data_IF_944407438410
#
_entry.id   IF_944407438410
#
_cell.length_a   1.000
_cell.length_b   1.000
_cell.length_c   1.000
_cell.angle_alpha   90.00
_cell.angle_beta   90.00
_cell.angle_gamma   90.00
#
_symmetry.space_group_name_H-M   'P 1'
#
loop_
_entity.id
_entity.type
_entity.pdbx_description
1 polymer ?
#
# COMPACT_ATOMS: atom_id res chain seq x y z
N UNK A 1 13.34 -32.51 -21.28
CA UNK A 1 11.58 -32.09 -20.70
C UNK A 1 11.94 -30.96 -19.74
N UNK A 2 11.50 -29.84 -19.85
CA UNK A 2 11.12 -28.41 -19.00
C UNK A 2 10.28 -28.86 -18.35
N UNK A 3 10.58 -29.06 -17.28
CA UNK A 3 9.42 -28.93 -15.88
C UNK A 3 8.67 -27.69 -16.12
N UNK A 4 7.89 -27.41 -16.51
CA UNK A 4 6.64 -25.77 -16.45
C UNK A 4 5.96 -25.84 -15.39
N UNK A 5 6.60 -24.84 -14.37
CA UNK A 5 6.39 -24.32 -13.19
C UNK A 5 5.09 -24.24 -13.26
N UNK A 6 3.80 -24.62 -12.67
CA UNK A 6 2.56 -24.53 -12.52
C UNK A 6 1.94 -23.19 -11.97
N UNK A 7 2.65 -22.42 -11.58
CA UNK A 7 2.77 -20.87 -11.21
C UNK A 7 3.40 -20.20 -11.23
N UNK A 8 3.73 -19.44 -12.87
CA UNK A 8 4.61 -18.87 -13.35
C UNK A 8 4.98 -17.43 -12.80
N UNK A 9 5.57 -17.20 -11.42
CA UNK A 9 6.42 -16.45 -11.14
C UNK A 9 7.54 -15.46 -12.04
N UNK A 10 6.85 -14.20 -12.79
CA UNK A 10 8.09 -13.89 -13.41
C UNK A 10 8.40 -12.74 -12.38
N UNK A 11 9.51 -12.69 -12.08
CA UNK A 11 10.59 -11.31 -12.07
C UNK A 11 11.30 -10.64 -12.66
N UNK A 12 10.82 -9.02 -12.67
CA UNK A 12 11.82 -8.25 -13.76
C UNK A 12 12.19 -7.28 -13.08
N UNK A 13 13.73 -6.88 -12.66
CA UNK A 13 14.11 -6.52 -12.26
C UNK A 13 14.78 -4.68 -12.85
N UNK A 14 14.08 -3.56 -12.97
CA UNK A 14 14.30 -2.22 -13.74
C UNK A 14 15.36 -1.26 -13.06
N UNK A 15 16.01 -0.67 -13.81
CA UNK A 15 16.62 0.47 -13.21
C UNK A 15 16.18 1.64 -13.94
N UNK A 16 15.80 3.09 -13.25
CA UNK A 16 14.94 3.84 -13.75
C UNK A 16 15.43 5.23 -12.40
N UNK A 17 16.12 6.12 -13.04
CA UNK A 17 16.62 7.28 -12.24
C UNK A 17 17.12 7.19 -11.26
N UNK A 18 18.07 6.11 -10.94
CA UNK A 18 18.12 6.10 -9.40
C UNK A 18 17.14 5.27 -8.97
N UNK A 19 16.49 4.90 -9.07
CA UNK A 19 15.13 3.93 -8.84
C UNK A 19 15.83 2.30 -9.41
N UNK A 20 15.57 1.46 -7.96
CA UNK A 20 15.48 0.21 -8.69
C UNK A 20 14.00 -0.58 -8.26
N UNK A 21 13.55 -0.86 -9.66
CA UNK A 21 12.38 -1.41 -9.39
C UNK A 21 11.74 -3.05 -9.20
N UNK A 22 11.38 -3.95 -8.35
CA UNK A 22 11.43 -5.02 -8.90
C UNK A 22 9.63 -5.60 -8.09
N UNK A 23 9.79 -5.89 -10.10
CA UNK A 23 8.31 -6.37 -10.62
C UNK A 23 7.77 -7.78 -10.59
N UNK A 24 7.13 -8.27 -9.32
CA UNK A 24 6.67 -9.89 -9.26
C UNK A 24 5.13 -9.82 -10.00
N UNK A 25 5.18 -10.48 -10.77
CA UNK A 25 3.81 -10.60 -11.31
C UNK A 25 3.49 -12.19 -11.18
N UNK A 26 2.60 -12.54 -10.72
CA UNK A 26 1.94 -14.34 -10.01
C UNK A 26 0.81 -14.63 -11.23
N UNK A 27 0.32 -15.68 -11.34
CA UNK A 27 -0.89 -15.97 -12.33
C UNK A 27 -1.84 -16.59 -10.98
N UNK A 28 -3.19 -16.36 -10.30
CA UNK A 28 -3.71 -17.20 -9.92
C UNK A 28 -4.76 -17.20 -10.37
N UNK A 29 -5.65 -18.28 -10.13
CA UNK A 29 -6.75 -18.93 -10.66
C UNK A 29 -7.44 -19.01 -9.69
N UNK A 30 -8.74 -17.76 -9.84
CA UNK A 30 -9.86 -17.85 -8.73
C UNK A 30 -11.29 -18.41 -9.88
N UNK A 31 -11.83 -19.29 -9.05
CA UNK A 31 -12.99 -20.13 -9.85
C UNK A 31 -12.95 -20.19 -11.26
N UNK A 32 -13.38 -19.60 -12.29
CA UNK A 32 -13.63 -19.47 -13.79
C UNK A 32 -12.10 -18.46 -14.31
N UNK A 33 -11.89 -17.76 -13.35
CA UNK A 33 -11.19 -16.73 -14.29
C UNK A 33 -9.86 -16.68 -13.96
N UNK A 34 -8.40 -16.33 -14.68
CA UNK A 34 -7.46 -16.17 -14.51
C UNK A 34 -7.13 -14.81 -14.35
N UNK A 35 -6.32 -14.82 -13.36
CA UNK A 35 -6.27 -13.01 -12.77
C UNK A 35 -4.63 -13.29 -12.97
N UNK A 36 -3.76 -11.92 -12.91
CA UNK A 36 -2.58 -11.85 -12.78
C UNK A 36 -2.34 -10.63 -12.26
N UNK A 37 -1.55 -10.90 -10.78
CA UNK A 37 -1.37 -10.06 -9.53
C UNK A 37 0.27 -9.78 -9.92
N UNK A 38 0.39 -8.51 -10.14
CA UNK A 38 1.15 -7.77 -10.41
C UNK A 38 2.00 -7.19 -9.14
N UNK A 39 2.94 -7.39 -8.40
CA UNK A 39 3.12 -6.73 -7.48
C UNK A 39 5.16 -5.65 -7.61
N UNK A 40 4.76 -4.72 -7.89
CA UNK A 40 6.07 -3.72 -8.10
C UNK A 40 6.84 -3.40 -6.42
N UNK A 41 8.00 -4.01 -6.25
CA UNK A 41 8.40 -2.47 -5.32
C UNK A 41 9.76 -1.90 -5.89
N UNK A 42 9.40 -0.57 -5.14
CA UNK A 42 10.56 0.16 -5.74
C UNK A 42 11.80 0.19 -4.62
N UNK A 43 13.15 0.44 -4.31
CA UNK A 43 13.83 0.74 -3.42
C UNK A 43 14.68 1.96 -4.50
N UNK A 44 15.15 2.75 -3.21
CA UNK A 44 16.32 3.92 -4.17
C UNK A 44 17.51 2.70 -3.92
N UNK A 45 18.41 2.75 -5.64
CA UNK A 45 19.42 2.41 -5.73
C UNK A 45 20.29 3.23 -5.00
N UNK A 46 21.13 2.48 -3.88
CA UNK A 46 22.16 3.24 -2.91
C UNK A 46 23.31 3.76 -3.89
N UNK A 47 22.51 5.57 -3.53
CA UNK A 47 23.18 6.61 -4.40
C UNK A 47 24.75 7.22 -3.70
N UNK A 48 25.76 6.28 -4.23
CA UNK A 48 27.03 6.77 -4.19
C UNK A 48 26.71 8.40 -3.59
N UNK A 49 27.36 8.66 -2.60
CA UNK A 49 27.27 10.28 -2.12
C UNK A 49 27.42 11.18 -3.51
N UNK A 50 26.62 11.82 -4.17
CA UNK A 50 26.45 12.85 -4.84
C UNK A 50 25.73 14.22 -4.61
N UNK A 51 25.62 15.06 -3.96
CA UNK A 51 25.62 16.40 -3.65
C UNK A 51 24.18 16.10 -3.87
N UNK A 52 23.40 16.97 -2.99
CA UNK A 52 22.21 17.87 -3.05
C UNK A 52 21.30 18.20 -4.10
N UNK A 53 20.13 17.66 -4.51
CA UNK A 53 19.72 18.27 -5.42
C UNK A 53 18.34 17.71 -4.74
N UNK A 54 16.98 18.04 -3.54
CA UNK A 54 15.91 18.59 -3.32
C UNK A 54 14.97 17.70 -4.37
N UNK A 55 14.21 16.82 -4.34
CA UNK A 55 12.99 16.49 -5.42
C UNK A 55 11.70 17.14 -4.34
N UNK A 56 11.35 18.24 -4.81
CA UNK A 56 10.04 18.62 -4.30
C UNK A 56 9.48 17.95 -5.25
N UNK A 57 8.76 16.96 -4.60
CA UNK A 57 7.22 16.26 -4.56
C UNK A 57 6.20 17.01 -5.06
N UNK A 58 5.72 17.47 -5.94
CA UNK A 58 4.88 18.66 -6.12
C UNK A 58 3.50 17.94 -5.54
N UNK A 59 2.93 18.50 -4.36
CA UNK A 59 2.22 18.22 -3.54
C UNK A 59 0.37 18.16 -4.60
N UNK A 60 0.57 17.48 -5.45
CA UNK A 60 -0.92 16.90 -6.31
C UNK A 60 -1.62 16.96 -5.45
N UNK A 61 -2.54 17.55 -4.60
CA UNK A 61 -3.79 17.14 -3.73
C UNK A 61 -4.50 16.81 -4.34
N UNK A 62 -4.93 15.23 -4.57
CA UNK A 62 -6.23 15.11 -5.30
C UNK A 62 -6.64 14.55 -3.54
N UNK A 63 -7.38 16.00 -3.11
CA UNK A 63 -8.43 15.69 -2.58
C UNK A 63 -9.63 14.76 -3.34
N UNK A 64 -10.28 13.77 -1.94
CA UNK A 64 -11.16 13.09 -2.40
C UNK A 64 -12.39 14.15 -2.32
N UNK A 65 -13.22 14.64 -3.62
CA UNK A 65 -14.45 15.52 -3.35
C UNK A 65 -15.29 14.71 -2.57
N UNK A 66 -15.75 15.90 -1.43
CA UNK A 66 -17.08 15.07 -0.13
C UNK A 66 -18.42 15.22 -1.16
N UNK A 67 -17.87 15.47 -2.58
CA UNK A 67 -19.80 15.21 -2.71
C UNK A 67 -19.62 13.63 -3.68
N UNK A 68 -18.55 13.09 -4.01
CA UNK A 68 -18.59 11.80 -4.19
C UNK A 68 -18.71 10.50 -2.94
N UNK A 69 -19.68 9.39 -3.54
CA UNK A 69 -20.06 8.63 -2.48
C UNK A 69 -18.74 8.10 -1.49
N UNK A 70 -17.92 8.68 -1.04
CA UNK A 70 -16.95 8.26 0.19
C UNK A 70 -17.47 7.72 1.45
N UNK A 71 -16.70 6.39 1.89
CA UNK A 71 -16.37 5.96 2.89
C UNK A 71 -15.21 5.93 3.85
N UNK A 72 -15.66 6.18 5.31
CA UNK A 72 -14.72 6.28 6.37
C UNK A 72 -14.27 4.59 6.67
N UNK A 73 -13.12 4.05 6.44
CA UNK A 73 -12.88 2.91 7.39
C UNK A 73 -12.02 3.29 8.68
N UNK A 74 -12.17 2.74 9.97
CA UNK A 74 -11.53 2.44 11.30
C UNK A 74 -10.28 1.93 10.93
N UNK A 75 -9.25 1.71 11.01
CA UNK A 75 -8.36 0.69 11.30
C UNK A 75 -7.27 0.71 12.17
N UNK A 76 -7.47 -0.15 12.50
CA UNK A 76 -6.34 -0.47 14.20
C UNK A 76 -5.16 -1.34 13.79
N UNK A 77 -4.05 -0.93 14.90
CA UNK A 77 -3.22 -2.26 14.94
C UNK A 77 -3.56 -3.19 15.19
N UNK A 78 -4.68 -3.83 15.89
CA UNK A 78 -5.41 -5.10 15.66
C UNK A 78 -5.52 -6.12 14.64
N UNK A 79 -5.85 -5.03 13.65
CA UNK A 79 -6.32 -5.30 12.49
C UNK A 79 -5.09 -5.54 11.32
N UNK A 80 -4.16 -4.76 11.57
CA UNK A 80 -2.53 -4.94 11.22
C UNK A 80 -2.16 -5.97 11.38
N UNK A 81 -2.05 -6.61 12.74
CA UNK A 81 -1.32 -7.50 13.44
C UNK A 81 -2.14 -8.97 12.55
N UNK A 82 -3.42 -9.16 12.40
CA UNK A 82 -3.96 -10.05 12.38
C UNK A 82 -3.98 -10.37 10.86
N UNK A 83 -3.67 -9.18 9.58
CA UNK A 83 -3.20 -9.55 8.36
C UNK A 83 -1.92 -9.49 8.35
N UNK A 84 -0.61 -9.54 9.29
CA UNK A 84 0.41 -10.49 9.20
C UNK A 84 0.51 -11.77 9.46
N UNK A 85 -0.34 -11.94 10.55
CA UNK A 85 -0.78 -13.34 11.08
C UNK A 85 -1.60 -14.06 9.47
N UNK A 86 -2.18 -13.68 9.10
CA UNK A 86 -3.16 -14.18 7.71
C UNK A 86 -2.15 -14.68 6.96
N UNK A 87 -1.12 -13.45 6.57
CA UNK A 87 -1.00 -13.36 5.20
C UNK A 87 0.91 -13.84 5.56
N UNK A 88 1.13 -14.33 6.62
CA UNK A 88 2.60 -14.45 6.88
C UNK A 88 4.00 -13.41 6.77
N UNK A 89 3.14 -11.97 6.33
CA UNK A 89 4.04 -10.60 5.98
C UNK A 89 3.90 -10.00 7.45
N UNK A 90 5.57 -10.28 8.39
CA UNK A 90 5.85 -10.25 9.37
C UNK A 90 6.94 -8.91 8.95
N UNK A 91 7.46 -8.25 8.06
CA UNK A 91 7.97 -6.92 8.37
C UNK A 91 7.68 -5.92 9.32
N UNK A 92 8.41 -5.69 9.66
CA UNK A 92 8.66 -5.01 11.14
C UNK A 92 8.32 -3.23 11.11
N UNK A 93 8.32 -2.85 9.53
CA UNK A 93 7.05 -1.58 9.55
C UNK A 93 5.96 -1.62 10.00
N UNK A 94 5.47 -2.77 9.99
CA UNK A 94 4.03 -3.10 10.32
C UNK A 94 3.50 -3.43 11.48
N UNK A 95 4.78 -3.99 12.02
CA UNK A 95 4.55 -4.84 13.33
C UNK A 95 5.33 -3.89 14.60
N UNK A 96 6.70 -3.19 14.49
CA UNK A 96 7.04 -2.76 15.61
C UNK A 96 6.85 -1.10 15.19
N UNK A 97 6.10 -0.65 16.51
CA UNK A 97 5.65 0.83 16.32
C UNK A 97 7.40 1.94 16.46
N UNK A 98 7.40 2.89 15.91
CA UNK A 98 8.34 3.85 15.27
C UNK A 98 9.33 3.16 14.23
N UNK A 99 9.42 1.39 14.15
CA UNK A 99 9.98 1.11 13.01
C UNK A 99 10.15 1.67 11.70
N UNK A 100 8.72 2.10 11.56
CA UNK A 100 8.60 2.83 9.54
C UNK A 100 8.41 4.00 9.40
N UNK A 101 8.62 5.12 10.52
CA UNK A 101 9.50 6.27 10.71
C UNK A 101 11.08 6.41 10.76
N UNK A 102 11.03 5.66 11.72
CA UNK A 102 13.41 4.60 11.49
C UNK A 102 13.45 4.41 9.82
N UNK A 103 12.58 3.83 9.24
CA UNK A 103 12.87 3.32 7.92
C UNK A 103 12.53 4.74 6.92
N UNK A 104 12.22 5.68 7.23
CA UNK A 104 12.21 7.08 6.36
C UNK A 104 10.48 7.03 5.71
N UNK A 105 9.79 5.99 6.12
CA UNK A 105 8.37 6.15 6.03
C UNK A 105 7.41 7.14 7.10
N UNK A 106 6.59 7.90 6.29
CA UNK A 106 5.54 8.75 6.95
C UNK A 106 4.78 8.05 7.84
N UNK A 107 5.29 8.23 9.34
CA UNK A 107 4.81 7.48 10.60
C UNK A 107 4.95 8.00 11.37
N UNK A 108 3.90 8.13 12.49
CA UNK A 108 4.17 8.88 13.63
C UNK A 108 5.36 7.99 14.71
N UNK A 109 5.74 8.59 15.51
CA UNK A 109 6.85 7.40 16.63
C UNK A 109 6.56 6.57 16.95
N UNK A 110 5.74 6.57 17.65
CA UNK A 110 4.43 5.44 18.24
C UNK A 110 3.39 4.73 16.91
N UNK A 111 3.93 4.67 15.67
CA UNK A 111 2.74 4.21 14.97
C UNK A 111 3.51 3.48 14.03
N UNK A 112 2.72 2.54 13.50
CA UNK A 112 3.11 1.57 12.11
C UNK A 112 2.43 1.67 11.23
N UNK A 113 3.24 1.31 9.91
CA UNK A 113 2.61 1.76 8.62
C UNK A 113 1.55 0.59 8.05
N UNK A 114 0.05 0.72 7.94
CA UNK A 114 -0.45 -0.30 6.75
C UNK A 114 0.04 -1.12 6.05
N UNK A 115 -0.01 -2.62 6.28
CA UNK A 115 0.66 -3.10 4.93
C UNK A 115 -0.38 -3.14 3.89
N UNK A 116 0.45 -2.57 2.70
CA UNK A 116 -0.07 -1.79 1.22
C UNK A 116 -1.37 -2.93 0.44
N UNK A 117 -0.71 -4.38 0.80
CA UNK A 117 -2.05 -5.00 0.53
C UNK A 117 -3.21 -4.99 1.39
N UNK A 118 -3.31 -4.89 2.59
CA UNK A 118 -4.06 -4.71 3.43
C UNK A 118 -4.86 -3.46 2.59
N UNK A 119 -4.62 -2.60 2.49
CA UNK A 119 -4.92 -1.18 2.09
C UNK A 119 -5.52 -1.25 0.76
N UNK A 120 -4.78 -2.47 -0.29
CA UNK A 120 -5.35 -2.83 -1.60
C UNK A 120 -6.37 -2.90 -1.45
N UNK A 121 -6.77 -4.51 -0.74
CA UNK A 121 -8.32 -4.81 -0.07
C UNK A 121 -8.90 -4.43 0.14
N UNK A 122 -8.78 -3.22 1.34
CA UNK A 122 -9.67 -2.59 1.37
C UNK A 122 -10.85 -1.48 0.53
N UNK A 123 -9.74 -0.72 -0.61
CA UNK A 123 -10.11 -0.49 -1.98
C UNK A 123 -10.60 -1.22 -2.54
N UNK A 124 -10.53 -2.75 -2.80
CA UNK A 124 -11.25 -3.82 -3.74
C UNK A 124 -12.71 -4.39 -3.42
N UNK A 125 -12.64 -4.10 -1.83
CA UNK A 125 -13.60 -4.56 -0.77
C UNK A 125 -14.68 -3.65 -1.37
N UNK A 126 -14.38 -2.43 -0.78
CA UNK A 126 -15.57 -1.62 -0.72
C UNK A 126 -16.09 -0.75 -1.56
N UNK A 127 -15.46 -0.89 -3.14
CA UNK A 127 -15.75 -0.54 -4.53
C UNK A 127 -16.30 -1.52 -4.84
N UNK A 128 -17.76 -1.11 -5.28
CA UNK A 128 -18.63 -2.40 -6.32
C UNK A 128 -17.73 -2.01 -7.34
N UNK A 129 -17.68 -3.79 -7.81
CA UNK A 129 -16.51 -3.59 -8.86
C UNK A 129 -17.48 -3.68 -10.47
N UNK A 130 -17.23 -2.74 -10.99
CA UNK A 130 -17.97 -2.60 -12.48
C UNK A 130 -16.87 -3.65 -13.34
N UNK A 131 -17.21 -4.58 -14.08
CA UNK A 131 -16.55 -6.42 -14.96
C UNK A 131 -15.01 -5.36 -15.40
N UNK A 132 -14.15 -4.81 -14.51
CA UNK A 132 -13.03 -4.61 -15.23
C UNK A 132 -12.07 -5.55 -14.91
N UNK A 133 -11.59 -6.19 -15.91
CA UNK A 133 -10.92 -7.76 -15.99
C UNK A 133 -9.47 -7.26 -15.43
N UNK A 134 -8.99 -5.75 -15.39
CA UNK A 134 -7.64 -5.48 -15.07
C UNK A 134 -7.75 -3.78 -13.71
N UNK A 135 -7.38 -4.49 -13.03
CA UNK A 135 -7.14 -3.60 -11.49
C UNK A 135 -5.88 -2.58 -11.29
N UNK A 136 -5.00 -1.91 -11.37
CA UNK A 136 -4.23 -1.67 -11.12
C UNK A 136 -4.23 -0.74 -9.74
N UNK A 137 -3.21 -1.31 -8.76
CA UNK A 137 -3.33 -0.27 -7.47
C UNK A 137 -2.06 -0.03 -7.68
N UNK A 138 -2.21 1.50 -7.15
CA UNK A 138 -0.55 2.39 -7.10
C UNK A 138 -0.31 2.79 -5.51
N UNK A 139 0.58 1.85 -4.52
CA UNK A 139 0.67 3.15 -3.24
C UNK A 139 2.00 4.50 -4.07
N UNK A 140 0.97 5.40 -3.33
CA UNK A 140 1.46 6.61 -3.26
C UNK A 140 2.02 6.97 -1.90
N UNK A 141 1.22 6.62 -0.71
CA UNK A 141 2.00 6.87 0.47
C UNK A 141 1.65 5.66 1.62
N UNK A 142 1.93 6.16 2.22
CA UNK A 142 1.44 4.76 3.87
C UNK A 142 0.43 5.64 4.78
N UNK A 143 -0.15 4.68 5.21
CA UNK A 143 -1.15 4.47 6.12
C UNK A 143 -0.62 4.48 7.79
N UNK A 144 -0.66 5.73 8.35
CA UNK A 144 -0.02 5.30 9.81
C UNK A 144 -0.79 5.11 10.56
N UNK A 145 -0.90 4.28 11.52
CA UNK A 145 -1.85 3.56 12.32
C UNK A 145 -0.70 4.07 13.67
N UNK A 146 -1.65 4.43 14.96
CA UNK A 146 -0.91 4.66 16.19
C UNK A 146 -1.46 3.03 16.99
N UNK A 147 0.35 2.57 17.16
CA UNK A 147 -0.11 1.44 18.18
C UNK A 147 -0.13 1.17 19.66
N UNK A 148 0.14 2.78 20.29
CA UNK A 148 -0.34 2.67 21.40
C UNK A 148 -0.89 3.99 22.08
N UNK A 149 -1.92 3.98 22.44
CA UNK A 149 -2.96 5.45 23.29
C UNK A 149 -1.95 6.46 23.54
N UNK A 150 -2.30 7.18 22.67
CA UNK A 150 -1.54 8.99 23.42
C UNK A 150 -3.16 9.42 24.03
N UNK A 151 -2.87 9.28 25.41
CA UNK A 151 -3.89 9.43 26.53
C UNK A 151 -4.82 8.87 25.96
N UNK A 152 -6.83 9.33 26.50
CA UNK A 152 -7.61 8.56 26.67
C UNK A 152 -8.07 8.11 24.90
N UNK A 153 -7.49 8.17 23.63
CA UNK A 153 -7.62 8.35 22.54
C UNK A 153 -8.03 6.76 22.17
N UNK A 154 -8.76 6.68 21.14
CA UNK A 154 -9.60 5.74 20.30
C UNK A 154 -7.54 5.13 19.57
N UNK A 155 -7.43 3.93 19.80
CA UNK A 155 -6.62 3.22 18.93
C UNK A 155 -6.72 2.91 17.29
N UNK A 156 -6.58 3.93 16.42
CA UNK A 156 -6.70 3.77 15.15
C UNK A 156 -6.61 4.86 14.29
N UNK A 157 -6.55 4.71 13.31
CA UNK A 157 -6.30 5.70 12.17
C UNK A 157 -7.82 5.60 10.98
N UNK A 158 -8.60 7.14 10.73
CA UNK A 158 -9.58 6.55 9.70
C UNK A 158 -8.43 6.86 8.10
N UNK A 159 -9.39 5.77 7.49
CA UNK A 159 -8.97 5.99 5.91
C UNK A 159 -10.21 6.43 5.65
N UNK A 160 -10.69 7.01 4.37
CA UNK A 160 -11.50 7.53 3.58
C UNK A 160 -11.37 6.71 2.27
N UNK A 161 -12.28 6.18 1.34
CA UNK A 161 -12.43 5.22 0.44
C UNK A 161 -13.39 6.11 -0.20
N UNK A 162 -12.90 6.27 -1.47
CA UNK A 162 -13.68 6.99 -3.12
C UNK A 162 -14.03 6.05 -3.20
N UNK A 163 -15.47 5.71 -3.39
CA UNK A 163 -16.39 4.54 -3.62
C UNK A 163 -16.72 4.06 -4.98
N UNK A 164 -16.29 5.44 -6.07
CA UNK A 164 -16.20 5.77 -7.78
C UNK A 164 -15.33 4.77 -8.10
N UNK A 165 -13.67 5.82 -7.12
CA UNK A 165 -12.79 5.49 -7.56
C UNK A 165 -12.03 3.97 -7.24
N UNK A 166 -11.71 4.10 -5.88
CA UNK A 166 -11.33 3.48 -5.01
C UNK A 166 -10.15 3.81 -4.87
N UNK A 167 -9.91 5.28 -4.53
CA UNK A 167 -9.12 5.91 -3.89
C UNK A 167 -8.82 6.14 -2.71
N UNK A 168 -7.47 5.70 -2.17
CA UNK A 168 -7.86 5.64 -0.12
C UNK A 168 -7.24 7.23 0.16
N UNK A 169 -7.37 8.00 0.79
CA UNK A 169 -6.72 9.62 1.67
C UNK A 169 -6.80 9.18 3.35
N UNK A 170 -5.89 9.48 3.77
CA UNK A 170 -5.76 9.38 5.38
C UNK A 170 -5.17 11.05 5.66
N UNK A 171 -6.05 11.75 6.57
CA UNK A 171 -5.82 13.35 6.64
C UNK A 171 -6.03 14.15 5.96
N UNK A 172 -6.60 13.90 4.61
CA UNK A 172 -6.22 14.86 3.12
C UNK A 172 -5.65 14.14 2.04
N UNK A 173 -4.54 13.34 2.54
CA UNK A 173 -3.71 12.93 1.66
C UNK A 173 -3.41 11.52 1.04
N UNK A 174 -3.12 11.25 -0.09
CA UNK A 174 -3.29 10.05 -0.68
C UNK A 174 -2.74 9.11 -0.51
N UNK A 175 -2.75 7.60 -0.13
CA UNK A 175 -2.41 6.64 -0.36
C UNK A 175 -2.33 5.54 -0.92
N UNK A 176 -3.09 5.86 -1.50
CA UNK A 176 -3.54 4.44 -2.53
C UNK A 176 -4.48 5.30 -4.00
N UNK A 177 -4.19 5.10 -4.81
CA UNK A 177 -5.15 5.37 -6.12
C UNK A 177 -5.03 4.03 -7.11
N UNK A 178 -6.06 4.01 -7.46
CA UNK A 178 -6.61 2.38 -8.28
C UNK A 178 -6.50 3.59 -9.75
N UNK A 179 -5.74 2.27 -10.79
CA UNK A 179 -6.13 2.35 -12.04
C UNK A 179 -6.66 1.72 -13.29
#
# INVERSE_FOLDING_TARGET
>A
MSSADPGGLVIRQIHRAGWELLRATIRVEVGTGDWHVTHEVARRAEARPTASGGLEIADGGAGIDPSSGARSCWLTYGDIASWAEVTGDRNLVHLLPGKAAKAGLRAGTNGVVAHGLLVGALSLALVQSSSHRHIGLEFIGSADVPAFPRGDGELGATLVVDLDTGAIVQAGRPVLRRR
#
